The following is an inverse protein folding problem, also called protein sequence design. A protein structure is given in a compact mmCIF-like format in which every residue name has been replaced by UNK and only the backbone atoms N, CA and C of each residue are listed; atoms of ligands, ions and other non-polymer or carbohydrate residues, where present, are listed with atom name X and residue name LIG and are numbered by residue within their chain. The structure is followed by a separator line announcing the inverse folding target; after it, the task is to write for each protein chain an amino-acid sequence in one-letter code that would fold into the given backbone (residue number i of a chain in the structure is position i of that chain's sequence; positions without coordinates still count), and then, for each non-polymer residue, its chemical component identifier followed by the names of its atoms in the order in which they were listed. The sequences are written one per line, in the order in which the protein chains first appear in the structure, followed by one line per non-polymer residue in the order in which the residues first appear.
data_IF_792848409259
#
_entry.id   IF_792848409259
#
_cell.length_a   1.000
_cell.length_b   1.000
_cell.length_c   1.000
_cell.angle_alpha   90.00
_cell.angle_beta   90.00
_cell.angle_gamma   90.00
#
_symmetry.space_group_name_H-M   'P 1'
#
loop_
_entity.id
_entity.type
_entity.pdbx_description
1 polymer ?
#
# COMPACT_ATOMS: atom_id res chain seq x y z
N UNK A 1 -24.87 8.55 -8.69
CA UNK A 1 -25.27 7.58 -8.24
C UNK A 1 -24.70 7.12 -7.14
N UNK A 2 -25.35 6.99 -5.73
CA UNK A 2 -24.74 7.36 -4.55
C UNK A 2 -24.74 6.14 -4.18
N UNK A 3 -23.88 5.45 -3.03
CA UNK A 3 -23.02 3.89 -2.53
C UNK A 3 -24.22 3.18 -1.80
N UNK A 4 -25.37 3.39 -2.02
CA UNK A 4 -26.48 2.80 -1.55
C UNK A 4 -27.30 2.54 -3.30
N UNK A 5 -27.18 3.34 -3.98
CA UNK A 5 -27.72 2.83 -5.16
C UNK A 5 -26.96 1.79 -6.11
N UNK A 6 -25.72 1.86 -5.52
CA UNK A 6 -24.56 0.75 -5.91
C UNK A 6 -24.92 -0.79 -5.21
N UNK A 7 -25.07 -0.84 -3.80
CA UNK A 7 -25.23 -1.83 -3.35
C UNK A 7 -27.06 -2.28 -3.36
N UNK A 8 -27.69 -1.52 -3.64
CA UNK A 8 -29.29 -1.86 -4.20
C UNK A 8 -28.94 -2.71 -5.50
N UNK A 9 -28.11 -2.21 -6.19
CA UNK A 9 -28.54 -2.96 -7.80
C UNK A 9 -26.77 -4.03 -7.96
N UNK A 10 -26.63 -4.12 -6.91
CA UNK A 10 -25.66 -5.58 -7.08
C UNK A 10 -26.28 -6.38 -6.29
N UNK A 11 -26.88 -6.07 -5.36
CA UNK A 11 -28.12 -7.28 -4.49
C UNK A 11 -29.12 -7.88 -5.69
N UNK A 12 -29.65 -6.26 -6.19
CA UNK A 12 -31.13 -7.21 -7.42
C UNK A 12 -30.19 -7.86 -8.49
N UNK A 13 -28.94 -7.57 -9.17
CA UNK A 13 -28.03 -8.86 -10.30
C UNK A 13 -27.80 -10.27 -9.25
N UNK A 14 -27.30 -10.05 -8.43
CA UNK A 14 -27.24 -11.09 -7.35
C UNK A 14 -28.09 -12.50 -7.72
N UNK A 15 -29.12 -11.74 -7.25
CA UNK A 15 -30.82 -11.97 -6.77
C UNK A 15 -31.20 -13.44 -7.96
N UNK A 16 -30.45 -12.46 -9.09
CA UNK A 16 -31.29 -12.94 -10.80
C UNK A 16 -29.93 -13.69 -11.00
N UNK A 17 -29.01 -14.01 -10.55
CA UNK A 17 -28.17 -14.82 -10.91
C UNK A 17 -28.36 -16.04 -10.92
N UNK A 18 -27.63 -17.31 -11.89
CA UNK A 18 -27.79 -18.84 -11.76
C UNK A 18 -26.97 -19.47 -10.66
N UNK A 19 -27.47 -20.47 -9.85
CA UNK A 19 -27.18 -20.67 -8.58
C UNK A 19 -25.66 -21.18 -9.03
N UNK A 20 -25.23 -21.55 -9.91
CA UNK A 20 -24.05 -22.07 -10.58
C UNK A 20 -22.68 -21.14 -10.75
N UNK A 21 -23.34 -19.84 -10.64
CA UNK A 21 -22.62 -18.69 -11.06
C UNK A 21 -22.40 -17.79 -9.48
N UNK A 22 -22.81 -18.45 -8.59
CA UNK A 22 -22.46 -17.88 -6.58
C UNK A 22 -21.00 -18.09 -6.90
N UNK A 23 -20.96 -19.21 -6.99
CA UNK A 23 -19.14 -19.75 -6.95
C UNK A 23 -18.67 -18.87 -7.57
N UNK A 24 -18.59 -18.48 -8.08
CA UNK A 24 -17.41 -17.52 -9.60
C UNK A 24 -18.29 -16.21 -8.73
N UNK A 25 -18.70 -15.63 -8.14
CA UNK A 25 -19.46 -14.08 -7.69
C UNK A 25 -18.49 -14.86 -6.28
N UNK A 26 -18.32 -15.27 -5.27
CA UNK A 26 -17.91 -15.14 -4.45
C UNK A 26 -16.49 -15.44 -4.28
N UNK A 27 -15.63 -16.26 -5.20
CA UNK A 27 -14.35 -15.84 -5.39
C UNK A 27 -13.44 -14.46 -6.23
N UNK A 28 -15.35 -14.16 -6.69
CA UNK A 28 -14.17 -12.62 -7.52
C UNK A 28 -14.78 -11.29 -6.10
N UNK A 29 -15.43 -11.73 -5.25
CA UNK A 29 -15.66 -10.90 -4.22
C UNK A 29 -14.33 -11.07 -3.08
N UNK A 30 -13.87 -12.36 -2.83
CA UNK A 30 -12.63 -12.67 -1.80
C UNK A 30 -11.40 -12.34 -2.80
N UNK A 31 -11.52 -12.22 -4.04
CA UNK A 31 -10.30 -11.49 -4.58
C UNK A 31 -10.00 -10.42 -4.80
N UNK A 32 -11.16 -9.05 -4.26
CA UNK A 32 -11.55 -7.69 -3.97
C UNK A 32 -10.84 -7.67 -2.49
N UNK A 33 -11.15 -8.08 -1.65
CA UNK A 33 -10.42 -8.31 -0.52
C UNK A 33 -8.92 -8.05 -0.08
N UNK A 34 -8.55 -9.49 -1.01
CA UNK A 34 -7.38 -9.41 -1.23
C UNK A 34 -6.55 -8.50 -1.70
N UNK A 35 -7.66 -7.90 -2.78
CA UNK A 35 -6.85 -7.01 -3.54
C UNK A 35 -6.58 -5.65 -2.45
N UNK A 36 -7.40 -5.30 -1.47
CA UNK A 36 -7.78 -4.29 -0.94
C UNK A 36 -6.81 -4.44 0.49
N UNK A 37 -6.41 -5.60 0.79
CA UNK A 37 -5.04 -5.65 1.56
C UNK A 37 -3.52 -5.42 1.09
N UNK A 38 -3.65 -5.91 0.01
CA UNK A 38 -2.15 -5.40 -0.36
C UNK A 38 -2.26 -4.28 -0.87
N UNK A 39 -3.04 -3.37 -1.57
CA UNK A 39 -2.90 -1.69 -1.50
C UNK A 39 -2.64 -0.83 -0.55
N UNK A 40 -3.37 -1.33 0.77
CA UNK A 40 -3.19 -0.81 1.91
C UNK A 40 -1.81 -1.17 2.25
N UNK A 41 -0.96 -2.30 2.31
CA UNK A 41 0.59 -2.46 2.24
C UNK A 41 1.36 -1.61 1.55
N UNK A 42 1.09 -1.81 -0.05
CA UNK A 42 1.65 -0.73 -0.81
C UNK A 42 1.23 0.72 -0.73
N UNK A 43 0.60 0.78 -0.29
CA UNK A 43 0.35 2.61 -0.21
C UNK A 43 0.68 2.65 2.22
N UNK A 44 1.11 1.91 2.38
CA UNK A 44 1.53 2.37 4.07
C UNK A 44 2.84 3.07 3.33
N UNK A 45 2.80 4.20 4.46
CA UNK A 45 3.82 5.10 4.81
C UNK A 45 4.17 5.50 6.26
N UNK A 46 5.42 5.84 7.04
CA UNK A 46 5.45 6.10 8.02
C UNK A 46 4.51 7.56 8.51
N UNK A 47 3.97 7.15 9.49
CA UNK A 47 3.08 8.63 10.38
C UNK A 47 3.95 9.73 9.90
N UNK A 48 3.32 10.97 9.70
CA UNK A 48 4.00 12.28 9.48
C UNK A 48 4.76 13.07 10.79
N UNK A 49 5.03 12.73 11.77
CA UNK A 49 5.40 12.84 12.94
C UNK A 49 7.22 12.21 12.80
N UNK A 50 6.87 10.53 13.01
CA UNK A 50 7.43 9.76 12.09
C UNK A 50 8.33 10.12 11.33
N UNK A 51 8.20 10.64 9.81
CA UNK A 51 9.14 11.05 8.60
C UNK A 51 9.33 12.41 9.08
N UNK A 52 8.86 13.33 9.72
CA UNK A 52 9.71 14.49 10.22
C UNK A 52 10.80 14.12 10.76
N UNK A 53 10.94 13.12 12.25
CA UNK A 53 11.89 12.67 13.21
C UNK A 53 12.89 12.51 12.33
N UNK A 54 12.56 11.65 11.28
CA UNK A 54 14.03 10.51 10.53
C UNK A 54 14.53 11.78 9.50
N UNK A 55 13.71 12.89 8.83
CA UNK A 55 14.21 14.13 8.62
C UNK A 55 15.39 14.54 9.40
N UNK A 56 14.64 14.87 10.32
CA UNK A 56 15.59 15.84 11.46
C UNK A 56 16.93 14.95 12.13
N UNK A 57 16.74 13.77 12.10
CA UNK A 57 17.86 12.73 12.33
C UNK A 57 18.82 12.50 10.99
N UNK A 58 18.28 13.26 9.68
CA UNK A 58 19.25 12.85 8.24
C UNK A 58 19.84 13.70 8.75
N UNK A 59 19.31 15.20 8.57
CA UNK A 59 19.83 16.47 8.86
C UNK A 59 21.20 16.51 10.04
N UNK A 60 20.84 16.49 10.79
CA UNK A 60 22.01 16.05 12.09
C UNK A 60 22.93 14.93 12.14
N UNK A 61 22.70 13.75 11.33
CA UNK A 61 23.42 13.12 10.71
C UNK A 61 24.23 13.29 9.92
N UNK A 62 24.04 14.34 8.72
CA UNK A 62 25.11 15.30 7.85
C UNK A 62 25.91 16.12 8.67
N UNK A 63 25.53 16.93 9.44
CA UNK A 63 26.32 17.42 10.72
C UNK A 63 27.16 17.03 11.69
N UNK A 64 27.27 15.25 11.49
CA UNK A 64 27.85 14.79 12.50
C UNK A 64 27.66 15.13 14.12
N UNK A 65 26.38 15.62 14.29
CA UNK A 65 26.20 16.27 15.46
C UNK A 65 24.92 15.20 16.31
N UNK A 66 24.71 13.58 15.42
CA UNK A 66 23.78 12.65 16.05
C UNK A 66 24.83 12.14 17.47
N UNK A 67 23.56 11.87 18.53
CA UNK A 67 24.37 11.39 19.48
C UNK A 67 24.62 10.15 19.47
N UNK A 68 24.99 9.32 20.68
CA UNK A 68 24.42 7.39 19.89
C UNK A 68 23.09 7.16 20.46
N UNK A 69 22.77 7.96 21.31
CA UNK A 69 21.33 7.50 21.41
C UNK A 69 20.59 7.88 20.17
N UNK A 70 20.73 9.05 19.57
CA UNK A 70 19.83 9.07 18.08
C UNK A 70 20.56 8.44 16.84
N UNK A 71 21.85 8.04 16.93
CA UNK A 71 21.97 7.33 15.90
C UNK A 71 21.53 5.75 15.79
N UNK A 72 21.12 5.63 17.23
CA UNK A 72 20.67 3.83 17.13
C UNK A 72 18.80 3.99 17.07
N UNK A 73 18.33 5.49 17.43
CA UNK A 73 16.95 5.76 16.88
C UNK A 73 17.05 5.55 15.09
N UNK A 74 17.71 6.52 14.24
CA UNK A 74 18.32 6.60 12.82
C UNK A 74 18.24 5.21 12.45
N UNK A 75 19.37 4.15 12.81
CA UNK A 75 19.24 3.23 12.59
C UNK A 75 17.86 2.09 12.79
N UNK A 76 17.06 2.32 13.55
CA UNK A 76 16.01 1.90 14.09
C UNK A 76 14.88 2.27 12.47
N UNK A 77 14.93 3.30 12.94
CA UNK A 77 14.19 3.61 11.30
C UNK A 77 14.41 2.97 9.97
N UNK A 78 15.54 3.21 9.51
CA UNK A 78 16.05 2.69 8.47
C UNK A 78 15.90 0.91 8.60
N UNK A 79 16.12 0.42 9.59
CA UNK A 79 15.71 -1.16 9.16
C UNK A 79 13.91 -1.16 9.22
N UNK A 80 12.99 -0.45 9.79
CA UNK A 80 12.01 0.02 9.65
C UNK A 80 11.32 0.44 7.82
N UNK A 81 12.26 1.05 7.71
CA UNK A 81 11.95 1.23 5.97
C UNK A 81 12.23 0.31 5.05
N UNK A 82 13.43 -0.77 5.37
CA UNK A 82 13.92 -2.13 4.89
C UNK A 82 12.97 -2.60 4.88
N UNK A 83 12.03 -3.29 5.67
CA UNK A 83 11.14 -4.22 6.04
C UNK A 83 9.78 -3.52 5.52
N UNK A 84 9.42 -2.45 5.67
CA UNK A 84 8.15 -2.18 5.26
C UNK A 84 8.78 -1.78 3.54
N UNK A 85 9.81 -1.44 2.85
CA UNK A 85 10.32 -1.75 0.94
C UNK A 85 10.12 -3.60 0.63
N UNK A 86 10.59 -4.24 1.57
CA UNK A 86 10.06 -5.47 1.04
C UNK A 86 8.90 -6.11 1.46
N UNK A 87 8.04 -5.91 2.48
CA UNK A 87 6.37 -5.60 2.40
C UNK A 87 5.56 -5.48 0.81
N UNK A 88 6.07 -4.23 1.04
CA UNK A 88 5.66 -3.37 -0.21
C UNK A 88 6.37 -4.03 -1.89
N UNK A 89 7.18 -4.37 -1.81
CA UNK A 89 7.66 -5.56 -2.97
C UNK A 89 6.86 -6.26 -3.40
N UNK A 90 6.46 -7.47 -2.02
CA UNK A 90 5.97 -8.47 -2.43
C UNK A 90 4.18 -7.89 -2.34
N UNK A 91 3.94 -7.34 -1.72
CA UNK A 91 2.27 -6.89 -2.08
C UNK A 91 2.28 -6.59 -3.64
N UNK A 92 3.15 -5.96 -4.14
CA UNK A 92 3.28 -5.29 -5.40
C UNK A 92 3.20 -6.51 -6.15
N UNK A 93 4.22 -7.27 -6.25
CA UNK A 93 4.01 -8.80 -7.02
C UNK A 93 2.86 -9.51 -7.07
N UNK A 94 2.04 -10.09 -5.38
CA UNK A 94 1.04 -10.73 -5.40
C UNK A 94 -0.09 -9.90 -6.43
N UNK A 95 -0.19 -8.48 -6.34
CA UNK A 95 -1.30 -7.40 -6.97
C UNK A 95 -0.80 -8.13 -8.67
N UNK A 96 0.44 -7.82 -8.79
CA UNK A 96 0.52 -7.63 -10.24
C UNK A 96 0.15 -8.92 -10.75
N UNK A 97 0.43 -10.25 -10.41
CA UNK A 97 -0.57 -11.23 -10.53
C UNK A 97 -2.31 -11.63 -10.55
N UNK A 98 -2.72 -10.98 -9.28
CA UNK A 98 -3.80 -10.98 -9.59
C UNK A 98 -4.60 -9.94 -10.51
N UNK A 99 -4.13 -8.58 -10.76
CA UNK A 99 -4.80 -8.11 -11.82
C UNK A 99 -4.12 -9.10 -13.50
N UNK A 100 -3.20 -9.51 -13.57
CA UNK A 100 -2.43 -9.85 -14.63
C UNK A 100 -1.61 -8.93 -15.32
N UNK A 101 -1.37 -7.66 -14.82
CA UNK A 101 -0.38 -6.61 -15.30
C UNK A 101 1.39 -6.57 -14.90
N UNK A 102 1.76 -6.30 -15.30
CA UNK A 102 3.35 -6.63 -15.59
C UNK A 102 3.73 -5.66 -13.82
N UNK A 103 4.49 -5.87 -13.30
CA UNK A 103 4.94 -5.08 -12.14
C UNK A 103 5.66 -3.72 -12.32
N UNK A 104 6.24 -3.35 -13.66
CA UNK A 104 7.06 -2.25 -14.06
C UNK A 104 5.99 -1.00 -13.96
N UNK A 105 4.33 -1.46 -14.60
CA UNK A 105 3.43 -0.75 -14.76
C UNK A 105 2.86 -0.29 -13.62
N UNK A 106 2.60 -1.39 -12.69
CA UNK A 106 1.80 -1.25 -11.73
C UNK A 106 2.85 -0.43 -10.15
N UNK A 107 3.87 -0.53 -10.41
CA UNK A 107 4.96 0.30 -9.76
C UNK A 107 4.70 1.33 -10.07
N UNK A 108 5.03 1.87 -11.24
CA UNK A 108 4.29 3.10 -11.46
C UNK A 108 2.90 4.16 -11.17
N UNK A 109 1.92 3.30 -11.13
CA UNK A 109 0.25 3.69 -10.67
C UNK A 109 0.93 4.24 -9.24
N UNK A 110 1.52 3.05 -8.78
CA UNK A 110 1.45 3.32 -6.67
C UNK A 110 2.30 4.51 -6.86
N UNK A 111 3.22 4.89 -7.50
CA UNK A 111 4.63 6.32 -7.11
C UNK A 111 3.52 7.43 -7.87
N UNK A 112 2.37 7.02 -8.97
CA UNK A 112 2.08 8.66 -8.99
C UNK A 112 1.07 8.70 -8.11
N UNK A 113 0.28 8.29 -7.74
CA UNK A 113 -0.60 8.22 -6.57
C UNK A 113 -0.07 8.99 -5.14
N UNK A 114 1.51 8.59 -5.28
CA UNK A 114 1.71 9.54 -3.84
C UNK A 114 2.22 10.87 -4.58
N UNK A 115 2.03 11.54 -3.91
CA UNK A 115 2.51 13.18 -4.10
C UNK A 115 4.15 12.93 -3.54
N UNK A 116 5.24 13.18 -4.37
CA UNK A 116 6.34 13.20 -4.25
C UNK A 116 6.58 14.69 -3.95
N UNK A 117 6.59 14.62 -2.57
CA UNK A 117 8.10 15.69 -1.85
C UNK A 117 9.49 14.85 -1.69
N UNK A 118 10.08 14.49 -2.90
CA UNK A 118 11.37 14.93 -2.62
C UNK A 118 12.06 15.54 -4.39
N UNK A 119 11.92 16.80 -3.63
CA UNK A 119 13.22 17.79 -4.11
C UNK A 119 13.39 18.80 -2.94
N UNK A 120 14.78 18.29 -2.18
CA UNK A 120 16.10 19.05 -2.92
C UNK A 120 15.86 20.24 -2.86
#
# INVERSE_FOLDING_TARGET
MTHTDIRQRAIELIQHLPPERLSDVVRWLESLDEETALITIIQRRLPPNEQQRLEELRDRSEQDTLSEAEQLEFIAYADRLEQQNVERLEALIKLAQLRNVDLPTLNRQFRSESPTRYAS
#
